data_IF_632461298863
#
_entry.id   IF_632461298863
#
_cell.length_a   1.000
_cell.length_b   1.000
_cell.length_c   1.000
_cell.angle_alpha   90.00
_cell.angle_beta   90.00
_cell.angle_gamma   90.00
#
_symmetry.space_group_name_H-M   'P 1'
#
loop_
_entity.id
_entity.type
_entity.pdbx_description
1 polymer ?
#
# COMPACT_ATOMS: atom_id res chain seq x y z
N UNK A 1 -22.46 -19.66 24.27
CA UNK A 1 -23.37 -20.33 23.12
C UNK A 1 -22.87 -19.14 22.74
N UNK A 2 -21.42 -19.57 21.53
CA UNK A 2 -21.26 -18.64 20.36
C UNK A 2 -21.75 -18.96 18.83
N UNK A 3 -22.54 -17.68 18.79
CA UNK A 3 -23.23 -17.61 17.25
C UNK A 3 -22.08 -17.86 16.24
N UNK A 4 -22.12 -19.40 15.40
CA UNK A 4 -21.32 -19.04 13.93
C UNK A 4 -21.91 -17.99 13.39
N UNK A 5 -21.74 -17.26 13.14
CA UNK A 5 -21.84 -16.28 11.89
C UNK A 5 -21.49 -17.15 10.69
N UNK A 6 -22.57 -17.32 9.74
CA UNK A 6 -22.04 -18.42 8.82
C UNK A 6 -21.06 -17.04 7.93
N UNK A 7 -19.67 -17.96 8.19
CA UNK A 7 -18.54 -16.85 6.89
C UNK A 7 -18.99 -18.26 5.88
N UNK A 8 -19.29 -17.63 4.98
CA UNK A 8 -19.97 -17.26 3.82
C UNK A 8 -18.58 -16.96 3.22
N UNK A 9 -18.16 -18.79 1.95
CA UNK A 9 -17.14 -18.63 1.24
C UNK A 9 -16.65 -17.25 0.53
N UNK A 10 -17.53 -16.26 0.35
CA UNK A 10 -17.19 -14.94 -0.12
C UNK A 10 -16.18 -13.71 1.04
N UNK A 11 -15.94 -14.15 1.91
CA UNK A 11 -15.20 -13.07 2.51
C UNK A 11 -14.06 -12.79 3.33
N UNK A 12 -13.20 -14.15 2.17
CA UNK A 12 -11.47 -14.05 1.92
C UNK A 12 -11.41 -13.47 0.57
N UNK A 13 -11.00 -12.11 1.12
CA UNK A 13 -10.49 -11.04 -0.21
C UNK A 13 -9.44 -10.61 0.51
N UNK A 14 -8.35 -9.96 -0.07
CA UNK A 14 -6.83 -9.08 -0.31
C UNK A 14 -6.83 -8.19 -1.33
N UNK A 15 -6.40 -6.81 -0.97
CA UNK A 15 -5.88 -6.48 -2.35
C UNK A 15 -4.62 -6.18 -2.25
N UNK A 16 -4.16 -6.54 -4.29
CA UNK A 16 -2.63 -6.57 -4.61
C UNK A 16 -2.45 -5.36 -5.74
N UNK A 17 -1.16 -4.99 -5.37
CA UNK A 17 -0.70 -4.40 -6.62
C UNK A 17 0.23 -4.77 -7.87
N UNK A 18 0.43 -5.22 -8.73
CA UNK A 18 1.56 -5.54 -8.98
C UNK A 18 2.41 -4.68 -9.85
N UNK A 19 3.32 -4.38 -8.80
CA UNK A 19 4.13 -3.27 -8.96
C UNK A 19 5.36 -3.55 -9.98
N UNK A 20 5.36 -2.69 -11.20
CA UNK A 20 6.43 -2.61 -12.03
C UNK A 20 7.06 -1.57 -11.80
N UNK A 21 8.59 -1.39 -12.52
CA UNK A 21 9.52 -0.26 -12.93
C UNK A 21 9.36 0.46 -14.36
N UNK A 22 9.71 1.81 -13.84
CA UNK A 22 9.88 2.62 -15.60
C UNK A 22 10.90 2.05 -16.37
N UNK A 23 11.45 2.95 -17.26
CA UNK A 23 12.77 2.96 -18.01
C UNK A 23 14.17 2.53 -17.44
N UNK A 24 14.17 3.22 -15.60
CA UNK A 24 15.55 3.31 -14.50
C UNK A 24 15.56 2.30 -14.38
N UNK A 25 14.35 1.52 -14.14
CA UNK A 25 15.10 0.27 -13.38
C UNK A 25 13.32 -1.22 -14.14
N UNK A 26 13.79 -0.97 -15.32
CA UNK A 26 12.95 -2.03 -16.49
C UNK A 26 12.94 -3.14 -16.08
N UNK A 27 13.76 -3.24 -14.92
CA UNK A 27 13.67 -5.08 -14.35
C UNK A 27 12.89 -5.54 -13.28
N UNK A 28 12.87 -4.19 -12.41
CA UNK A 28 12.06 -4.06 -11.52
C UNK A 28 10.52 -4.44 -11.43
N UNK A 29 9.98 -5.52 -10.47
CA UNK A 29 8.98 -6.34 -10.65
C UNK A 29 8.88 -6.91 -9.13
N UNK A 30 7.39 -7.02 -8.90
CA UNK A 30 7.02 -7.40 -7.99
C UNK A 30 5.65 -7.75 -7.54
N UNK A 31 5.18 -7.53 -5.87
CA UNK A 31 3.70 -7.44 -5.47
C UNK A 31 3.63 -6.46 -4.14
N UNK A 32 2.67 -5.88 -3.98
CA UNK A 32 2.20 -5.81 -2.66
C UNK A 32 0.73 -5.42 -2.56
N UNK A 33 0.56 -6.14 -1.14
CA UNK A 33 -0.54 -7.15 -0.80
C UNK A 33 -0.96 -6.32 0.41
N UNK A 34 -2.03 -6.26 0.69
CA UNK A 34 -2.84 -5.90 1.64
C UNK A 34 -3.81 -6.78 2.36
N UNK A 35 -3.66 -7.34 3.26
CA UNK A 35 -4.79 -7.70 4.17
C UNK A 35 -5.24 -7.45 4.95
N UNK A 36 -6.73 -7.71 4.94
CA UNK A 36 -7.53 -7.68 6.23
C UNK A 36 -6.59 -7.47 7.74
N UNK A 37 -6.62 -6.96 8.95
CA UNK A 37 -6.06 -7.49 10.10
C UNK A 37 -6.19 -6.77 11.43
N UNK A 38 -6.81 -7.53 12.30
CA UNK A 38 -7.49 -6.40 12.91
C UNK A 38 -8.45 -5.73 12.89
N UNK A 39 -8.00 -4.21 13.32
CA UNK A 39 -8.88 -3.16 12.95
C UNK A 39 -7.96 -2.21 11.67
N UNK A 40 -6.97 -2.71 11.07
CA UNK A 40 -6.25 -2.06 10.37
C UNK A 40 -5.78 -2.90 8.87
N UNK A 41 -4.45 -3.02 8.23
CA UNK A 41 -3.98 -3.60 7.46
C UNK A 41 -2.60 -4.25 7.85
N UNK A 42 -2.52 -5.69 7.07
CA UNK A 42 -1.18 -6.26 7.19
C UNK A 42 -0.76 -6.01 5.20
N UNK A 43 0.23 -4.94 5.38
CA UNK A 43 0.99 -4.74 4.09
C UNK A 43 2.07 -5.56 4.65
N UNK A 44 2.13 -6.65 2.37
CA UNK A 44 3.34 -7.70 2.58
C UNK A 44 3.68 -6.71 0.96
N UNK A 45 5.32 -6.70 1.00
CA UNK A 45 5.39 -5.82 -0.07
C UNK A 45 6.26 -6.71 -0.85
N UNK A 46 7.07 -7.14 -1.79
CA UNK A 46 8.14 -8.29 -2.58
C UNK A 46 8.80 -7.59 -3.68
N UNK A 47 9.38 -7.38 -3.68
CA UNK A 47 10.18 -6.67 -5.26
C UNK A 47 11.57 -7.68 -5.10
N UNK A 48 11.61 -7.78 -6.75
CA UNK A 48 12.98 -8.18 -7.31
C UNK A 48 13.20 -7.34 -8.52
N UNK A 49 14.52 -7.05 -8.84
CA UNK A 49 15.10 -6.10 -10.14
C UNK A 49 15.19 -4.45 -9.23
N UNK A 50 15.47 -4.48 -7.97
CA UNK A 50 15.60 -3.28 -7.72
C UNK A 50 17.33 -2.56 -7.80
N UNK A 51 17.32 -1.64 -8.01
CA UNK A 51 18.59 -1.13 -7.41
C UNK A 51 19.70 -1.53 -6.40
N UNK A 52 20.67 -2.08 -7.02
CA UNK A 52 21.64 -3.55 -6.35
C UNK A 52 22.02 -2.66 -5.17
N UNK A 53 22.09 -1.23 -4.98
CA UNK A 53 22.49 -0.72 -3.55
C UNK A 53 21.80 -1.15 -2.77
N UNK A 54 22.26 -1.21 -1.48
CA UNK A 54 21.74 -1.23 -0.51
C UNK A 54 21.39 -0.68 0.38
N UNK A 55 20.50 -0.07 0.34
CA UNK A 55 19.90 1.10 0.97
C UNK A 55 18.06 1.34 0.13
N UNK A 56 17.70 1.96 1.82
CA UNK A 56 15.85 1.95 1.63
C UNK A 56 15.90 2.90 0.67
N UNK A 57 14.10 2.61 0.28
CA UNK A 57 13.62 3.25 -0.89
C UNK A 57 12.05 3.58 -0.31
N UNK A 58 11.64 4.95 -0.48
CA UNK A 58 10.78 5.23 0.11
C UNK A 58 9.32 4.48 -0.54
N UNK A 59 8.37 3.74 -0.32
CA UNK A 59 6.94 3.40 -0.94
C UNK A 59 5.84 4.05 -0.03
N UNK A 60 5.12 4.62 -0.76
CA UNK A 60 4.06 5.23 -0.58
C UNK A 60 2.70 4.87 -1.31
N UNK A 61 1.41 5.06 -0.59
CA UNK A 61 0.19 4.83 -1.30
C UNK A 61 -0.16 6.21 -1.62
N UNK A 62 -0.46 6.53 -3.41
CA UNK A 62 -1.09 7.66 -3.87
C UNK A 62 -2.08 7.84 -3.93
N UNK A 63 -2.83 8.99 -4.36
CA UNK A 63 -4.28 8.79 -4.55
C UNK A 63 -4.82 8.61 -5.69
N UNK A 64 -4.15 8.88 -6.59
CA UNK A 64 -4.22 8.44 -8.34
C UNK A 64 -4.79 6.81 -8.57
N UNK A 65 -5.24 6.67 -9.67
CA UNK A 65 -5.73 5.14 -9.96
C UNK A 65 -4.74 4.71 -11.42
N UNK A 66 -3.77 5.56 -11.60
CA UNK A 66 -3.41 5.57 -13.21
C UNK A 66 -1.50 4.91 -12.98
N UNK A 67 -0.93 4.20 -13.32
CA UNK A 67 0.35 4.04 -13.77
C UNK A 67 1.10 4.83 -15.16
N UNK A 68 0.65 6.08 -15.78
CA UNK A 68 1.48 6.20 -16.50
C UNK A 68 2.78 6.72 -16.53
N UNK A 69 4.03 5.52 -17.12
CA UNK A 69 5.30 5.81 -16.94
C UNK A 69 5.30 7.12 -18.08
N UNK A 70 6.53 7.88 -17.74
CA UNK A 70 8.01 6.83 -17.01
C UNK A 70 7.84 7.86 -15.59
N UNK A 71 7.04 8.75 -15.34
CA UNK A 71 7.06 9.53 -14.05
C UNK A 71 6.08 9.25 -13.15
N UNK A 72 5.42 8.73 -13.77
CA UNK A 72 3.97 7.93 -12.77
C UNK A 72 3.53 9.32 -12.21
N UNK A 73 3.17 10.55 -13.02
CA UNK A 73 2.48 11.94 -12.14
C UNK A 73 1.10 11.38 -12.41
N UNK A 74 0.77 10.33 -13.09
CA UNK A 74 -1.08 10.58 -13.06
C UNK A 74 -1.53 9.82 -11.42
N UNK A 75 -0.28 9.11 -10.93
CA UNK A 75 -0.72 8.87 -9.42
C UNK A 75 -0.88 9.77 -8.21
N UNK A 76 -0.60 10.93 -8.92
CA UNK A 76 -0.76 12.33 -8.24
C UNK A 76 -0.16 12.39 -6.75
N UNK A 77 -0.71 12.68 -5.99
CA UNK A 77 0.06 13.15 -4.31
C UNK A 77 0.05 11.93 -3.31
N UNK A 78 0.60 11.92 -2.10
CA UNK A 78 0.05 10.86 -1.27
C UNK A 78 -1.27 10.87 -0.79
N UNK A 79 -1.83 9.23 -0.21
CA UNK A 79 -3.06 9.21 0.09
C UNK A 79 -2.87 10.27 1.11
N UNK A 80 -4.31 10.75 1.71
CA UNK A 80 -4.30 11.79 2.22
C UNK A 80 -5.93 11.07 3.30
N UNK A 81 -5.63 11.47 4.59
CA UNK A 81 -7.09 10.72 5.36
C UNK A 81 -8.20 11.72 4.87
N UNK A 82 -8.15 12.90 4.04
CA UNK A 82 -9.05 13.35 3.33
C UNK A 82 -9.78 12.76 2.53
N UNK A 83 -8.35 12.21 1.58
CA UNK A 83 -8.84 11.50 0.13
C UNK A 83 -9.90 10.48 0.28
N UNK A 84 -10.54 9.57 2.00
CA UNK A 84 -10.94 8.56 1.50
C UNK A 84 -12.30 8.84 2.03
N UNK A 85 -13.61 8.33 1.54
CA UNK A 85 -14.86 7.97 2.67
C UNK A 85 -15.03 7.64 3.08
N UNK A 86 -15.26 7.70 4.52
CA UNK A 86 -15.44 6.96 5.42
C UNK A 86 -17.26 6.41 5.78
N UNK A 87 -16.92 5.30 5.23
CA UNK A 87 -17.94 4.42 4.89
C UNK A 87 -18.65 3.53 5.94
N UNK A 88 -19.37 4.47 7.18
CA UNK A 88 -19.49 4.31 8.32
C UNK A 88 -20.30 3.14 7.65
N UNK A 89 -20.16 1.50 7.68
CA UNK A 89 -21.13 0.16 8.04
C UNK A 89 -21.93 0.33 9.53
N UNK A 90 -23.28 0.98 8.93
CA UNK A 90 -24.38 0.53 9.93
C UNK A 90 -24.43 -0.12 11.22
N UNK A 91 -23.62 -1.56 11.03
CA UNK A 91 -23.66 -2.88 11.99
C UNK A 91 -22.07 -2.81 12.86
N UNK A 92 -21.35 -2.23 12.57
CA UNK A 92 -20.26 -2.00 13.71
C UNK A 92 -20.67 -0.38 14.43
N UNK A 93 -20.75 -1.30 15.57
CA UNK A 93 -20.67 -0.25 17.07
C UNK A 93 -19.26 0.51 17.02
N UNK A 94 -19.74 1.63 16.60
CA UNK A 94 -18.82 3.15 17.14
C UNK A 94 -17.17 2.59 17.47
N UNK A 95 -16.32 1.57 16.67
CA UNK A 95 -15.37 1.50 17.40
C UNK A 95 -14.96 3.12 16.72
N UNK A 96 -14.01 4.04 17.55
CA UNK A 96 -13.45 4.92 17.31
C UNK A 96 -12.29 5.17 16.68
N UNK A 97 -12.61 4.92 15.11
CA UNK A 97 -11.60 5.11 14.20
C UNK A 97 -11.07 6.29 14.32
N UNK A 98 -10.78 6.53 15.43
CA UNK A 98 -9.57 7.73 16.03
C UNK A 98 -8.53 8.23 14.53
N UNK A 99 -9.09 8.73 13.78
CA UNK A 99 -8.52 9.28 12.66
C UNK A 99 -6.74 9.78 13.18
N UNK A 100 -5.94 8.98 13.43
CA UNK A 100 -4.61 9.08 14.61
C UNK A 100 -4.33 10.20 13.49
N UNK A 101 -4.70 11.57 13.81
CA UNK A 101 -4.28 12.91 13.69
C UNK A 101 -2.65 13.27 14.07
N UNK A 102 -2.09 12.08 14.94
CA UNK A 102 -1.20 11.99 15.89
C UNK A 102 0.09 11.62 15.56
N UNK A 103 -0.25 10.91 13.92
CA UNK A 103 0.97 10.08 13.25
C UNK A 103 1.67 11.41 12.48
N UNK A 104 2.69 11.76 12.53
CA UNK A 104 3.23 12.55 11.42
C UNK A 104 3.53 11.43 9.90
N UNK A 105 2.55 12.50 9.09
CA UNK A 105 3.00 11.67 7.61
C UNK A 105 1.08 11.85 7.05
N UNK A 106 1.68 11.08 6.02
CA UNK A 106 0.50 10.79 5.20
C UNK A 106 0.02 9.73 5.48
N UNK A 107 -1.57 9.24 5.76
CA UNK A 107 -2.32 8.04 5.44
C UNK A 107 -1.63 7.23 4.87
N UNK A 108 -1.17 7.25 3.07
CA UNK A 108 -0.38 6.34 2.37
C UNK A 108 1.20 5.98 3.07
N UNK A 109 1.60 6.90 3.76
CA UNK A 109 2.84 7.05 3.96
C UNK A 109 3.15 5.02 4.86
N UNK A 110 4.14 4.51 4.21
CA UNK A 110 4.38 3.29 4.59
C UNK A 110 5.86 3.27 4.87
N UNK A 111 6.53 2.30 6.00
CA UNK A 111 7.99 2.27 6.10
C UNK A 111 8.67 1.73 4.75
N UNK A 112 10.12 2.74 4.61
CA UNK A 112 10.81 2.20 3.58
C UNK A 112 11.38 0.50 3.47
N UNK A 113 11.12 0.24 2.22
CA UNK A 113 11.66 -0.79 2.31
C UNK A 113 13.25 -1.16 1.66
N UNK A 114 14.04 -1.85 2.53
CA UNK A 114 15.44 -1.90 1.84
C UNK A 114 15.61 -2.97 0.84
N UNK A 115 16.27 -2.48 0.35
CA UNK A 115 16.92 -3.23 -1.10
C UNK A 115 18.46 -3.97 -0.47
N UNK A 116 18.09 -5.06 -0.46
CA UNK A 116 19.14 -6.16 -0.46
C UNK A 116 19.65 -6.88 -1.76
N UNK A 117 20.48 -6.46 -2.59
CA UNK A 117 21.21 -6.98 -3.48
C UNK A 117 20.06 -7.07 -4.74
N UNK A 118 19.70 -5.81 -4.53
CA UNK A 118 18.35 -6.20 -5.94
C UNK A 118 17.37 -6.75 -5.58
N UNK A 119 17.27 -7.43 -4.31
CA UNK A 119 15.61 -7.97 -3.14
C UNK A 119 15.37 -7.15 -2.36
N UNK A 120 13.95 -7.09 -2.37
CA UNK A 120 13.53 -6.21 -0.85
C UNK A 120 12.49 -6.86 -0.48
N UNK A 121 12.12 -7.11 0.43
CA UNK A 121 10.61 -7.50 1.10
C UNK A 121 10.35 -6.89 2.60
N UNK A 122 9.09 -6.81 2.87
CA UNK A 122 8.60 -6.04 3.78
C UNK A 122 7.56 -6.53 4.45
N UNK A 123 7.00 -7.24 5.59
CA UNK A 123 5.83 -7.11 5.80
C UNK A 123 5.55 -6.23 7.09
N UNK A 124 4.65 -5.35 6.60
CA UNK A 124 4.44 -4.59 8.24
C UNK A 124 2.92 -4.36 8.72
N UNK A 125 2.11 -4.27 10.19
CA UNK A 125 1.11 -3.93 9.90
C UNK A 125 0.97 -2.31 10.30
N UNK A 126 -0.27 -1.62 9.57
CA UNK A 126 -0.62 -0.36 9.83
C UNK A 126 -2.28 -0.19 10.35
N UNK A 127 -2.72 0.96 11.36
CA UNK A 127 -3.59 1.14 11.81
C UNK A 127 -4.24 2.19 10.79
N UNK A 128 -3.50 2.78 9.79
CA UNK A 128 -3.97 4.19 9.32
C UNK A 128 -4.99 3.89 8.29
N UNK A 129 -4.88 2.63 7.39
CA UNK A 129 -6.27 2.39 6.79
C UNK A 129 -6.83 1.06 6.76
N UNK A 130 -7.70 0.66 6.67
CA UNK A 130 -8.31 -0.57 5.85
C UNK A 130 -7.51 -1.19 4.65
N UNK A 131 -7.61 -2.26 4.15
CA UNK A 131 -7.43 -2.77 2.68
C UNK A 131 -8.43 -2.11 1.33
N UNK A 132 -10.09 -1.79 1.89
CA UNK A 132 -10.59 -0.73 1.28
C UNK A 132 -10.81 0.16 0.80
N UNK A 133 -10.27 0.69 1.83
CA UNK A 133 -10.10 2.24 1.66
C UNK A 133 -8.55 2.67 0.63
N UNK A 134 -7.85 1.80 0.30
CA UNK A 134 -6.97 1.41 -1.03
C UNK A 134 -6.90 1.55 -1.75
N UNK A 135 -8.27 0.76 -2.31
CA UNK A 135 -8.93 0.00 -3.49
C UNK A 135 -8.51 0.90 -4.41
N UNK A 136 -8.28 0.73 -5.98
CA UNK A 136 -8.04 1.69 -7.05
C UNK A 136 -6.94 2.74 -6.99
N UNK A 137 -6.43 2.64 -5.47
CA UNK A 137 -5.31 3.65 -5.88
C UNK A 137 -3.84 2.86 -5.87
N UNK A 138 -2.69 3.81 -5.81
CA UNK A 138 -1.08 3.12 -6.36
C UNK A 138 -0.35 3.17 -5.24
N UNK A 139 0.43 1.98 -5.46
CA UNK A 139 2.00 1.60 -4.88
C UNK A 139 3.25 2.21 -5.35
N UNK A 140 3.43 3.15 -4.88
CA UNK A 140 4.61 4.10 -5.45
C UNK A 140 6.14 3.75 -4.69
N UNK A 141 7.17 3.45 -5.32
CA UNK A 141 8.58 3.36 -5.05
C UNK A 141 8.96 4.27 -5.54
N UNK A 142 9.61 5.17 -4.64
CA UNK A 142 10.78 6.17 -4.95
C UNK A 142 12.25 5.87 -4.98
N UNK A 143 12.86 6.74 -5.78
CA UNK A 143 14.48 6.45 -5.53
C UNK A 143 15.66 6.32 -4.65
N UNK A 144 14.53 7.10 -3.99
CA UNK A 144 15.48 7.73 -2.18
C UNK A 144 14.61 6.96 -0.83
N UNK A 145 15.09 6.99 0.08
CA UNK A 145 14.18 6.74 1.07
C UNK A 145 13.06 7.77 1.86
N UNK A 146 12.34 7.58 2.31
CA UNK A 146 11.76 8.47 3.36
C UNK A 146 12.40 9.70 4.37
N UNK A 147 12.63 10.71 4.45
CA UNK A 147 13.67 11.73 5.48
C UNK A 147 12.52 12.13 6.68
N UNK A 148 11.20 11.85 6.44
CA UNK A 148 10.22 12.21 7.56
C UNK A 148 10.38 13.69 7.84
N UNK A 149 11.25 14.56 6.55
CA UNK A 149 11.27 15.98 6.87
C UNK A 149 10.53 17.34 6.26
N UNK A 150 9.90 17.83 6.20
CA UNK A 150 9.36 19.29 5.86
C UNK A 150 9.48 19.42 4.91
N UNK A 151 10.88 18.48 4.20
CA UNK A 151 10.95 19.19 2.96
C UNK A 151 11.31 18.17 2.67
N UNK A 152 9.50 17.37 2.10
CA UNK A 152 9.59 16.15 1.41
C UNK A 152 10.37 15.65 0.17
N UNK A 153 11.69 14.91 -0.24
CA UNK A 153 12.30 15.32 -1.33
C UNK A 153 12.61 13.44 -1.30
N UNK A 154 11.61 12.52 -1.91
CA UNK A 154 11.64 11.04 -1.88
C UNK A 154 12.28 10.59 -2.82
N UNK A 155 12.68 11.50 -3.57
CA UNK A 155 13.54 11.28 -5.32
C UNK A 155 12.36 11.06 -6.04
N UNK A 156 12.84 10.36 -7.48
CA UNK A 156 11.78 9.85 -8.66
C UNK A 156 11.34 8.80 -8.19
N UNK A 157 9.79 9.33 -8.82
CA UNK A 157 8.97 7.73 -8.76
C UNK A 157 9.67 6.63 -9.97
N UNK A 158 9.73 5.72 -8.89
CA UNK A 158 10.67 4.31 -10.03
C UNK A 158 9.83 3.05 -10.45
N UNK A 159 8.70 3.40 -9.35
CA UNK A 159 7.92 1.95 -10.04
C UNK A 159 6.61 2.34 -8.94
N UNK A 160 5.39 1.45 -9.64
CA UNK A 160 3.98 1.82 -9.56
C UNK A 160 3.37 0.73 -9.91
N UNK A 161 2.18 0.64 -9.07
CA UNK A 161 1.21 -0.81 -9.24
C UNK A 161 -0.39 -0.39 -8.73
N UNK A 162 -1.41 -0.62 -9.35
CA UNK A 162 -2.81 -0.15 -9.03
C UNK A 162 -3.11 -1.21 -8.00
N UNK A 163 -3.94 -1.20 -6.72
CA UNK A 163 -4.35 -1.88 -5.82
C UNK A 163 -5.44 -2.31 -6.27
N UNK A 164 -5.55 -3.88 -6.65
CA UNK A 164 -7.25 -4.02 -7.43
C UNK A 164 -7.14 -5.39 -5.86
N UNK A 165 -8.77 -5.52 -5.51
CA UNK A 165 -9.25 -6.67 -4.75
C UNK A 165 -8.73 -7.96 -5.81
N UNK A 166 -8.45 -8.92 -4.75
CA UNK A 166 -8.32 -10.45 -5.23
C UNK A 166 -9.26 -11.10 -4.21
N UNK A 167 -10.12 -12.10 -5.15
CA UNK A 167 -10.61 -13.37 -4.95
C UNK A 167 -9.86 -14.55 -4.30
N UNK A 168 -9.76 -15.35 -2.93
CA UNK A 168 -9.31 -16.04 -2.62
C UNK A 168 -10.08 -17.15 -3.12
N UNK A 169 -10.04 -17.68 -4.63
CA UNK A 169 -10.76 -19.13 -5.10
C UNK A 169 -9.98 -20.62 -4.20
N UNK A 170 -10.91 -20.67 -3.27
CA UNK A 170 -10.57 -21.90 -2.74
C UNK A 170 -11.16 -23.29 -3.48
N UNK A 171 -10.15 -23.64 -4.55
CA UNK A 171 -10.41 -24.99 -5.41
C UNK A 171 -9.96 -25.59 -4.31
N UNK A 172 -11.56 -26.48 -4.43
CA UNK A 172 -11.43 -28.39 -3.14
C UNK A 172 -10.72 -28.88 -4.15
#
# INVERSE_FOLDING_TARGET
MFNKASDTLSDYYYFQADVKGNSSVPDMSGTARFYPWLDGTMVEIELTGMPTRNEPFAVHIHEGAVCEPEAFTSAGMHLKSTDVELEVSPERHETNIKSTQNHPGHMGDLPSIFSNNGYAYMATYTDRFIPRQVEGRTVIVHSSPDTFTSTDTFGSRIACGVIRRMEINKSL
#
